data_IF_600695988822
#
_entry.id   IF_600695988822
#
_cell.length_a   1.000
_cell.length_b   1.000
_cell.length_c   1.000
_cell.angle_alpha   90.00
_cell.angle_beta   90.00
_cell.angle_gamma   90.00
#
_symmetry.space_group_name_H-M   'P 1'
#
loop_
_entity.id
_entity.type
_entity.pdbx_description
1 polymer ?
#
# COMPACT_ATOMS: atom_id res chain seq x y z
N UNK A 1 6.57 9.39 -24.01
CA UNK A 1 6.52 9.47 -22.85
C UNK A 1 6.45 8.53 -22.05
N UNK A 2 7.66 8.51 -21.18
CA UNK A 2 7.96 7.11 -20.96
C UNK A 2 7.38 6.41 -19.53
N UNK A 3 6.34 5.44 -19.47
CA UNK A 3 5.53 4.82 -18.35
C UNK A 3 6.29 4.12 -17.71
N UNK A 4 7.02 4.82 -16.16
CA UNK A 4 8.14 4.37 -14.79
C UNK A 4 7.19 2.69 -15.04
N UNK A 5 8.66 1.81 -15.49
CA UNK A 5 8.51 0.76 -15.30
C UNK A 5 8.12 0.16 -13.96
N UNK A 6 6.90 -0.36 -13.49
CA UNK A 6 6.60 -0.86 -12.89
C UNK A 6 7.09 -1.66 -12.27
N UNK A 7 7.79 -1.75 -10.77
CA UNK A 7 8.55 -2.44 -10.10
C UNK A 7 7.71 -3.62 -10.05
N UNK A 8 7.88 -4.43 -10.62
CA UNK A 8 6.86 -6.28 -10.59
C UNK A 8 6.96 -6.69 -8.72
N UNK A 9 6.23 -6.03 -8.57
CA UNK A 9 5.50 -6.25 -7.17
C UNK A 9 5.32 -7.04 -6.85
N UNK A 10 5.88 -7.81 -5.48
CA UNK A 10 6.08 -9.24 -5.53
C UNK A 10 4.76 -9.45 -4.58
N UNK A 11 3.98 -8.37 -3.66
CA UNK A 11 3.73 -8.38 -2.35
C UNK A 11 2.16 -9.05 -2.83
N UNK A 12 1.62 -9.65 -4.15
CA UNK A 12 0.85 -10.35 -4.23
C UNK A 12 1.15 -11.41 -5.15
N UNK A 13 2.17 -12.27 -4.64
CA UNK A 13 2.71 -13.59 -5.46
C UNK A 13 2.62 -13.93 -3.97
N UNK A 14 1.85 -15.11 -4.20
CA UNK A 14 1.71 -16.08 -2.70
C UNK A 14 3.07 -16.82 -2.67
N UNK A 15 4.32 -17.17 -3.23
CA UNK A 15 5.00 -17.65 -3.46
C UNK A 15 6.92 -16.78 -3.21
N UNK A 16 6.91 -15.63 -2.45
CA UNK A 16 7.41 -14.84 -2.30
C UNK A 16 7.55 -15.09 -0.57
N UNK A 17 8.23 -14.99 -0.21
CA UNK A 17 8.48 -15.34 1.58
C UNK A 17 8.66 -13.32 2.26
N UNK A 18 7.19 -13.23 3.30
CA UNK A 18 7.39 -11.64 3.44
C UNK A 18 8.30 -11.44 4.23
N UNK A 19 9.44 -11.97 4.37
CA UNK A 19 10.90 -11.34 4.55
C UNK A 19 11.75 -11.02 3.70
N UNK A 20 11.34 -11.78 1.84
CA UNK A 20 12.43 -10.74 0.81
C UNK A 20 11.48 -9.66 0.90
N UNK A 21 10.66 -9.02 1.09
CA UNK A 21 9.44 -8.11 0.70
C UNK A 21 10.02 -6.76 1.61
N UNK A 22 9.85 -5.50 0.55
CA UNK A 22 10.24 -4.39 1.30
C UNK A 22 9.01 -4.03 2.23
N UNK A 23 9.27 -3.25 3.32
CA UNK A 23 8.28 -3.00 4.02
C UNK A 23 6.86 -2.75 3.98
N UNK A 24 6.83 -1.95 2.43
CA UNK A 24 5.40 -1.53 2.29
C UNK A 24 4.74 -3.01 1.40
N UNK A 25 5.89 -3.76 0.92
CA UNK A 25 5.18 -4.78 0.33
C UNK A 25 4.70 -6.00 1.31
N UNK A 26 5.36 -5.92 2.41
CA UNK A 26 4.79 -6.68 3.87
C UNK A 26 3.17 -6.02 4.20
N UNK A 27 3.50 -5.25 4.19
CA UNK A 27 2.03 -4.48 4.46
C UNK A 27 0.88 -4.74 3.27
N UNK A 28 1.03 -4.73 2.53
CA UNK A 28 0.34 -5.03 1.39
C UNK A 28 0.09 -6.51 1.13
N UNK A 29 0.88 -7.23 1.48
CA UNK A 29 0.76 -9.13 1.45
C UNK A 29 -0.10 -9.09 2.44
N UNK A 30 -0.21 -8.66 3.96
CA UNK A 30 -0.76 -8.80 5.48
C UNK A 30 -2.06 -8.63 4.81
N UNK A 31 -2.44 -7.36 4.65
CA UNK A 31 -3.92 -7.08 4.03
C UNK A 31 -4.65 -7.62 3.03
N UNK A 32 -4.09 -8.12 2.12
CA UNK A 32 -4.83 -8.93 1.24
C UNK A 32 -4.78 -10.09 1.07
N UNK A 33 -3.81 -10.92 2.04
CA UNK A 33 -4.07 -12.54 2.92
C UNK A 33 -5.01 -11.93 3.79
N UNK A 34 -5.42 -11.03 4.83
CA UNK A 34 -6.70 -10.76 5.48
C UNK A 34 -7.59 -10.91 4.88
N UNK A 35 -7.88 -9.42 3.89
CA UNK A 35 -8.76 -9.08 3.52
C UNK A 35 -8.76 -9.02 1.76
N UNK A 36 -9.49 -9.89 1.35
CA UNK A 36 -8.89 -10.19 -0.35
C UNK A 36 -9.49 -8.97 -0.98
N UNK A 37 -10.67 -8.52 -0.36
CA UNK A 37 -11.36 -8.00 -1.54
C UNK A 37 -11.14 -6.42 -1.35
N UNK A 38 -9.84 -5.97 -0.98
CA UNK A 38 -8.93 -4.79 -0.87
C UNK A 38 -7.91 -5.29 -1.68
N UNK A 39 -7.53 -5.63 -2.16
CA UNK A 39 -6.12 -5.95 -3.36
C UNK A 39 -6.87 -4.61 -4.30
N UNK A 40 -7.35 -4.38 -4.52
CA UNK A 40 -7.62 -3.37 -5.62
C UNK A 40 -7.37 -2.29 -5.03
N UNK A 41 -7.51 -1.47 -3.80
CA UNK A 41 -7.21 -0.54 -2.65
C UNK A 41 -5.88 -0.59 -2.55
N UNK A 42 -5.11 -1.94 -2.17
CA UNK A 42 -3.50 -1.70 -2.30
C UNK A 42 -2.62 -1.64 -3.82
N UNK A 43 -3.22 -2.11 -4.30
CA UNK A 43 -2.78 -1.93 -5.91
C UNK A 43 -2.63 -0.89 -6.00
N UNK A 44 -3.66 0.49 -6.16
CA UNK A 44 -3.51 1.55 -6.13
C UNK A 44 -2.75 2.44 -5.16
N UNK A 45 -1.91 2.26 -3.77
CA UNK A 45 -1.51 2.83 -3.19
C UNK A 45 -0.17 2.52 -3.68
N UNK A 46 0.17 1.31 -3.94
CA UNK A 46 1.76 0.67 -4.70
C UNK A 46 1.81 1.14 -5.81
N UNK A 47 0.45 1.69 -6.75
CA UNK A 47 1.07 2.09 -8.09
C UNK A 47 0.89 3.73 -8.16
N UNK A 48 0.49 4.54 -6.99
CA UNK A 48 0.22 5.79 -6.94
C UNK A 48 1.49 7.01 -7.17
N UNK A 49 2.83 6.36 -7.79
CA UNK A 49 3.98 6.72 -8.21
C UNK A 49 4.66 7.48 -7.00
N UNK A 50 4.43 7.09 -5.60
CA UNK A 50 4.93 7.61 -4.31
C UNK A 50 6.38 7.03 -4.24
N UNK A 51 7.35 7.78 -3.56
CA UNK A 51 8.19 7.09 -3.27
C UNK A 51 8.74 5.97 -2.32
N UNK A 52 9.97 5.31 -1.70
CA UNK A 52 9.41 4.01 -0.59
C UNK A 52 8.74 4.82 0.62
N UNK A 53 8.95 6.11 1.02
CA UNK A 53 8.92 6.37 2.79
C UNK A 53 7.66 6.88 2.57
N UNK A 54 6.66 7.53 0.96
CA UNK A 54 5.44 7.86 1.47
C UNK A 54 4.49 6.74 1.15
N UNK A 55 5.41 5.78 0.46
CA UNK A 55 4.00 4.45 -0.17
C UNK A 55 4.18 3.88 1.42
N UNK A 56 5.20 3.55 1.84
CA UNK A 56 5.29 2.95 3.54
C UNK A 56 4.40 3.48 3.98
N UNK A 57 4.36 5.08 4.03
CA UNK A 57 3.42 5.68 5.38
C UNK A 57 1.80 5.14 4.84
N UNK A 58 1.53 5.29 3.27
CA UNK A 58 -0.01 5.28 2.87
C UNK A 58 -0.09 4.02 3.06
N UNK A 59 0.79 2.76 2.98
CA UNK A 59 0.28 1.50 3.41
C UNK A 59 -0.06 1.52 5.29
N UNK A 60 0.86 2.33 5.80
CA UNK A 60 0.49 2.26 7.50
C UNK A 60 -0.59 2.82 7.88
N UNK A 61 -1.22 4.03 7.04
CA UNK A 61 -2.27 4.58 7.28
C UNK A 61 -4.15 4.10 7.28
N UNK A 62 -3.79 3.28 5.62
CA UNK A 62 -4.09 2.62 5.39
C UNK A 62 -4.90 1.56 5.82
N UNK A 63 -3.83 0.09 6.87
CA UNK A 63 -3.65 -0.54 7.28
C UNK A 63 -4.36 -0.06 8.80
N UNK A 64 -3.90 0.94 9.30
CA UNK A 64 -4.48 1.21 10.85
C UNK A 64 -6.00 1.64 10.49
N UNK A 65 -6.37 2.28 9.33
CA UNK A 65 -7.53 2.58 8.74
C UNK A 65 -8.58 1.26 9.10
N UNK A 66 -7.92 0.48 8.77
CA UNK A 66 -9.21 -0.92 8.29
C UNK A 66 -9.72 -1.19 10.32
N UNK A 67 -9.00 -1.17 11.20
CA UNK A 67 -9.42 -1.10 12.29
C UNK A 67 -10.40 0.11 13.07
N UNK A 68 -10.41 0.65 12.57
CA UNK A 68 -11.23 1.82 12.51
C UNK A 68 -12.62 2.02 11.81
N UNK A 69 -13.16 2.55 13.04
CA UNK A 69 -14.88 2.42 11.71
C UNK A 69 -15.13 4.01 11.91
N UNK A 70 -15.12 4.40 10.26
CA UNK A 70 -14.74 5.60 10.09
C UNK A 70 -14.03 6.76 9.95
N UNK A 71 -12.73 5.84 9.70
CA UNK A 71 -11.50 6.26 9.18
C UNK A 71 -11.84 6.09 7.97
N UNK A 72 -11.02 7.96 7.55
CA UNK A 72 -11.35 8.37 5.96
C UNK A 72 -10.08 7.79 5.38
N UNK A 73 -8.71 7.19 6.05
CA UNK A 73 -7.47 6.35 5.34
C UNK A 73 -8.19 5.05 4.58
N UNK A 74 -9.74 4.31 5.16
CA UNK A 74 -9.75 3.30 4.34
C UNK A 74 -10.11 3.29 2.71
N UNK A 75 -10.26 5.11 2.64
CA UNK A 75 -10.24 5.28 1.15
C UNK A 75 -8.59 5.24 0.40
N UNK A 76 -7.99 4.43 -0.08
CA UNK A 76 -6.74 5.01 -0.57
C UNK A 76 -6.42 5.97 -1.43
N UNK A 77 -7.01 7.05 -1.87
CA UNK A 77 -6.75 7.76 -2.08
C UNK A 77 -6.36 9.30 -0.61
N UNK A 78 -7.00 8.89 0.00
CA UNK A 78 -6.79 9.36 1.02
C UNK A 78 -5.90 9.09 1.80
N UNK A 79 -5.77 7.95 1.87
CA UNK A 79 -4.05 7.21 2.71
C UNK A 79 -2.72 7.91 1.65
N UNK A 80 -3.17 8.47 0.68
CA UNK A 80 -2.35 8.92 -0.32
C UNK A 80 -1.99 10.19 0.01
N UNK A 81 -2.84 10.97 -0.19
CA UNK A 81 -3.08 12.42 0.04
C UNK A 81 -2.24 12.42 1.33
N UNK A 82 -2.72 11.99 2.54
CA UNK A 82 -1.85 12.37 4.11
C UNK A 82 -0.95 11.77 3.80
N UNK A 83 -0.51 10.74 3.19
CA UNK A 83 1.18 10.19 3.30
C UNK A 83 1.82 11.38 2.66
N UNK A 84 1.51 12.05 1.57
CA UNK A 84 2.42 12.84 0.99
C UNK A 84 2.31 14.21 1.55
N UNK A 85 1.31 14.86 2.74
CA UNK A 85 1.64 15.64 3.85
C UNK A 85 2.05 15.61 4.33
N UNK A 86 2.03 14.23 5.28
CA UNK A 86 3.14 13.70 6.94
C UNK A 86 4.25 13.16 6.45
N UNK A 87 4.92 13.00 4.60
CA UNK A 87 6.18 13.33 4.49
C UNK A 87 6.71 14.78 4.43
N UNK A 88 6.26 15.79 4.31
CA UNK A 88 6.68 17.57 4.08
C UNK A 88 7.40 17.83 4.89
#
# INVERSE_FOLDING_TARGET
MAAPKKKVTRWSSAADSPDDLGPSERIAHEIVAEFRDLSPSVERIMNAGLDDAERLQAMTLFQNSLGAIGDDNRDPRVAIENSRAAAS
#
